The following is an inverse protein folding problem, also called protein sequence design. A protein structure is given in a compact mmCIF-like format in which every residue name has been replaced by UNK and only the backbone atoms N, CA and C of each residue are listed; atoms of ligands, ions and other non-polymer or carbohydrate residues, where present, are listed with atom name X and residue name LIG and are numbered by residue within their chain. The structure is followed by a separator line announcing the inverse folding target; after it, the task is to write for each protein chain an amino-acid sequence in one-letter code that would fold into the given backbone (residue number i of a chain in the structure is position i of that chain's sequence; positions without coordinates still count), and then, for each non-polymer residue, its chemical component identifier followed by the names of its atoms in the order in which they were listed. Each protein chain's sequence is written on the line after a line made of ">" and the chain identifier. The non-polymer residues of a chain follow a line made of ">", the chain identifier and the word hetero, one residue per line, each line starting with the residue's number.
data_IF_794889499804
#
_entry.id   IF_794889499804
#
_cell.length_a   1.000
_cell.length_b   1.000
_cell.length_c   1.000
_cell.angle_alpha   90.00
_cell.angle_beta   90.00
_cell.angle_gamma   90.00
#
_symmetry.space_group_name_H-M   'P 1'
#
loop_
_entity.id
_entity.type
_entity.pdbx_description
1 polymer ?
#
# COMPACT_ATOMS: atom_id res chain seq x y z
N UNK A 1 -10.49 29.75 3.00
CA UNK A 1 -8.97 29.09 3.12
C UNK A 1 -9.00 27.91 2.17
N UNK A 2 -7.68 28.42 1.64
CA UNK A 2 -6.97 27.50 0.29
C UNK A 2 -6.92 25.83 0.37
N UNK A 3 -6.26 25.58 1.76
CA UNK A 3 -5.85 24.01 1.88
C UNK A 3 -7.63 23.29 2.15
N UNK A 4 -8.74 23.77 2.21
CA UNK A 4 -10.22 23.36 2.50
C UNK A 4 -10.82 23.38 1.04
N UNK A 5 -10.14 24.25 0.07
CA UNK A 5 -10.46 24.53 -1.09
C UNK A 5 -9.80 23.99 -2.30
N UNK A 6 -8.63 23.30 -2.20
CA UNK A 6 -8.32 22.64 -2.71
C UNK A 6 -8.06 20.91 -2.15
N UNK A 7 -8.82 20.52 -1.34
CA UNK A 7 -9.09 19.23 -1.01
C UNK A 7 -10.83 18.85 -1.28
N UNK A 8 -11.44 19.97 -0.92
CA UNK A 8 -12.84 20.25 -1.74
C UNK A 8 -12.44 19.72 -3.55
N UNK A 9 -11.64 20.27 -4.17
CA UNK A 9 -11.75 20.32 -5.47
C UNK A 9 -10.82 18.90 -6.10
N UNK A 10 -10.14 18.33 -5.05
CA UNK A 10 -9.57 16.90 -4.98
C UNK A 10 -11.12 16.20 -5.11
N UNK A 11 -11.43 16.11 -3.72
CA UNK A 11 -12.80 15.16 -3.60
C UNK A 11 -13.37 14.70 -4.78
N UNK A 12 -13.84 16.48 -5.66
CA UNK A 12 -14.66 16.22 -6.87
C UNK A 12 -14.41 15.20 -7.92
N UNK A 13 -12.65 15.55 -7.77
CA UNK A 13 -12.20 15.12 -9.08
C UNK A 13 -11.88 13.25 -9.16
N UNK A 14 -11.73 12.62 -7.66
CA UNK A 14 -11.83 11.35 -7.13
C UNK A 14 -12.89 11.03 -7.24
N UNK A 15 -14.06 11.61 -7.02
CA UNK A 15 -15.35 11.10 -6.73
C UNK A 15 -15.96 11.20 -8.64
N UNK A 16 -15.60 11.80 -9.26
CA UNK A 16 -15.93 11.84 -11.11
C UNK A 16 -15.00 10.99 -11.68
N UNK A 17 -14.01 10.40 -10.74
CA UNK A 17 -12.90 9.31 -11.49
C UNK A 17 -13.57 7.95 -11.07
N UNK A 18 -14.05 8.03 -9.81
CA UNK A 18 -14.17 6.97 -8.84
C UNK A 18 -14.59 5.21 -9.79
N UNK A 19 -15.37 5.70 -11.15
CA UNK A 19 -15.43 4.31 -11.93
C UNK A 19 -14.58 3.67 -12.66
N UNK A 20 -13.62 4.86 -13.13
CA UNK A 20 -12.45 4.86 -13.98
C UNK A 20 -11.19 4.57 -13.60
N UNK A 21 -11.44 4.32 -12.24
CA UNK A 21 -10.44 4.00 -11.17
C UNK A 21 -9.76 2.49 -11.66
N UNK A 22 -8.37 2.42 -11.70
CA UNK A 22 -7.97 0.91 -11.98
C UNK A 22 -8.08 0.19 -10.30
N UNK A 23 -8.54 -0.73 -10.19
CA UNK A 23 -8.67 -1.17 -8.97
C UNK A 23 -8.00 -3.09 -8.51
N UNK A 24 -7.56 -3.68 -7.80
CA UNK A 24 -7.50 -4.79 -7.65
C UNK A 24 -7.82 -5.05 -6.33
N UNK A 25 -8.69 -6.60 -5.90
CA UNK A 25 -9.21 -6.76 -4.53
C UNK A 25 -8.42 -6.98 -3.18
N UNK A 26 -8.01 -7.01 -2.36
CA UNK A 26 -7.42 -7.45 -1.20
C UNK A 26 -6.59 -8.51 -1.40
N UNK A 27 -4.87 -8.62 -1.09
CA UNK A 27 -5.04 -10.00 -1.58
C UNK A 27 -4.95 -10.83 -2.87
N UNK A 28 -5.18 -10.19 -3.87
CA UNK A 28 -5.49 -10.44 -5.45
C UNK A 28 -4.37 -9.69 -6.50
N UNK A 29 -3.98 -10.28 -7.46
CA UNK A 29 -2.64 -9.85 -8.37
C UNK A 29 -3.53 -9.13 -9.02
N UNK A 30 -4.65 -9.01 -9.70
CA UNK A 30 -5.52 -7.75 -9.83
C UNK A 30 -7.00 -8.41 -9.94
N UNK A 31 -7.92 -7.67 -10.79
CA UNK A 31 -9.50 -7.88 -10.62
C UNK A 31 -9.17 -9.07 -11.12
N UNK A 32 -8.68 -9.88 -12.01
CA UNK A 32 -9.03 -10.71 -13.23
C UNK A 32 -8.00 -11.77 -12.99
N UNK A 33 -7.59 -12.27 -11.96
CA UNK A 33 -6.58 -13.09 -11.66
C UNK A 33 -6.84 -13.45 -9.94
N UNK A 34 -7.33 -14.35 -9.56
CA UNK A 34 -7.64 -14.71 -8.36
C UNK A 34 -6.06 -15.69 -7.69
N UNK A 35 -5.00 -15.11 -8.31
CA UNK A 35 -4.17 -15.62 -7.23
C UNK A 35 -3.94 -14.86 -5.97
N UNK A 36 -4.05 -15.55 -4.92
CA UNK A 36 -3.84 -15.75 -3.25
C UNK A 36 -2.01 -14.86 -2.94
N UNK A 37 -2.25 -13.48 -2.98
CA UNK A 37 -1.04 -12.42 -2.89
C UNK A 37 -0.54 -12.38 -0.89
N UNK A 38 0.20 -13.07 -0.52
CA UNK A 38 0.69 -12.30 0.79
C UNK A 38 1.04 -11.25 1.10
N UNK A 39 1.13 -10.82 1.84
CA UNK A 39 1.66 -9.49 2.38
C UNK A 39 2.63 -9.17 3.47
N UNK A 40 3.57 -8.55 3.39
CA UNK A 40 4.37 -8.96 4.51
C UNK A 40 4.87 -7.55 5.44
N UNK A 41 5.43 -7.55 6.80
CA UNK A 41 5.29 -5.78 7.64
C UNK A 41 6.71 -6.49 8.04
N UNK A 42 7.53 -5.40 8.29
CA UNK A 42 8.41 -5.54 9.22
C UNK A 42 8.52 -4.48 10.16
N UNK A 43 8.73 -4.73 11.56
CA UNK A 43 9.08 -3.55 12.55
C UNK A 43 10.58 -3.56 13.07
N UNK A 44 11.58 -2.62 12.83
CA UNK A 44 12.84 -2.83 13.39
C UNK A 44 13.25 -3.11 14.86
N UNK A 45 13.81 -3.34 15.70
CA UNK A 45 14.21 -3.53 17.04
C UNK A 45 14.09 -5.10 17.38
N UNK A 46 14.12 -5.25 18.59
CA UNK A 46 13.88 -6.45 19.21
C UNK A 46 12.74 -6.39 19.86
N UNK A 47 11.47 -5.08 20.47
CA UNK A 47 10.38 -5.55 21.03
C UNK A 47 10.12 -7.03 20.53
N UNK A 48 8.66 -7.81 21.35
CA UNK A 48 8.08 -8.46 20.69
C UNK A 48 6.45 -8.01 20.54
N UNK A 49 6.34 -7.77 19.24
CA UNK A 49 5.16 -7.17 19.28
C UNK A 49 3.88 -8.23 18.74
N UNK A 50 2.86 -8.21 19.02
CA UNK A 50 1.28 -9.12 19.07
C UNK A 50 1.02 -8.92 17.04
N UNK A 51 -0.09 -9.48 16.53
CA UNK A 51 -0.60 -9.63 15.32
C UNK A 51 -1.16 -8.25 15.43
N UNK A 52 -1.95 -7.76 16.21
CA UNK A 52 -2.39 -6.55 15.80
C UNK A 52 -1.97 -5.08 15.99
N UNK A 53 -0.61 -5.08 16.04
CA UNK A 53 0.32 -4.32 16.65
C UNK A 53 1.31 -4.05 15.11
N UNK A 54 1.30 -4.93 14.25
CA UNK A 54 1.59 -5.42 12.76
C UNK A 54 0.63 -4.58 12.10
N UNK A 55 -0.41 -4.31 12.54
CA UNK A 55 -1.33 -3.88 11.86
C UNK A 55 -1.17 -2.35 11.17
N UNK A 56 -1.26 -1.96 12.33
CA UNK A 56 -1.06 -0.24 12.37
C UNK A 56 -1.09 0.24 13.84
N UNK A 57 -0.18 1.37 14.14
CA UNK A 57 -0.59 2.02 15.47
C UNK A 57 -1.76 2.25 15.90
N UNK A 58 -2.03 1.52 16.67
CA UNK A 58 -3.57 2.00 17.52
C UNK A 58 -4.27 3.27 17.38
N UNK A 59 -5.65 3.63 17.16
CA UNK A 59 -5.99 5.47 16.99
C UNK A 59 -5.83 6.22 18.45
N UNK A 60 -5.89 5.22 19.65
CA UNK A 60 -5.75 5.93 21.13
C UNK A 60 -3.89 6.44 21.33
N UNK A 61 -3.08 5.58 20.43
CA UNK A 61 -1.64 6.10 19.96
C UNK A 61 -1.55 6.86 18.59
N UNK A 62 -2.47 7.68 18.19
CA UNK A 62 -1.78 8.16 16.66
C UNK A 62 -1.53 9.47 16.90
N UNK A 63 -0.87 9.64 18.15
CA UNK A 63 0.14 10.73 18.34
C UNK A 63 1.63 10.49 17.61
N UNK A 64 1.60 9.08 18.02
CA UNK A 64 2.86 8.43 17.44
C UNK A 64 3.15 8.48 15.82
N UNK A 65 1.66 8.70 14.95
CA UNK A 65 1.98 8.82 13.80
C UNK A 65 2.52 10.07 12.79
N UNK A 66 3.07 9.59 12.19
CA UNK A 66 4.02 10.27 12.07
C UNK A 66 3.96 10.79 10.62
N UNK A 67 4.22 11.95 9.88
CA UNK A 67 3.61 11.88 8.19
C UNK A 67 4.68 11.15 7.25
N UNK A 68 4.39 10.37 6.25
CA UNK A 68 4.78 9.65 5.52
C UNK A 68 3.23 9.66 3.98
N UNK A 69 4.48 9.10 3.50
CA UNK A 69 3.70 9.48 1.51
C UNK A 69 2.17 9.37 1.52
N UNK A 70 1.91 8.53 2.37
CA UNK A 70 0.54 7.57 2.85
C UNK A 70 -0.71 8.20 3.68
N UNK A 71 0.56 9.01 4.30
CA UNK A 71 -0.42 8.86 5.66
C UNK A 71 -0.04 10.43 6.38
N UNK A 72 -1.32 11.07 7.03
CA UNK A 72 -0.82 12.49 7.56
C UNK A 72 -1.02 12.28 9.17
N UNK A 73 -0.03 13.01 9.70
CA UNK A 73 0.34 13.15 11.31
C UNK A 73 -1.27 12.73 11.47
N UNK A 74 -0.71 12.08 12.76
CA UNK A 74 -1.97 11.43 13.41
C UNK A 74 -2.78 10.49 12.87
N UNK A 75 -2.54 10.40 11.48
CA UNK A 75 -3.61 9.07 10.96
C UNK A 75 -3.00 7.86 10.65
N UNK A 76 -3.10 7.20 11.22
CA UNK A 76 -2.53 5.81 11.33
C UNK A 76 -2.77 4.86 10.07
N UNK A 77 -1.87 3.91 9.21
CA UNK A 77 -1.96 3.58 8.02
C UNK A 77 -1.45 2.31 8.47
N UNK A 78 -1.53 1.34 7.94
CA UNK A 78 -1.41 0.35 7.22
C UNK A 78 0.01 0.50 6.50
N UNK A 79 1.01 -0.21 6.44
CA UNK A 79 1.94 -0.29 5.30
C UNK A 79 2.66 -1.47 5.25
N UNK A 80 1.95 -2.85 4.06
CA UNK A 80 2.71 -3.92 4.19
C UNK A 80 3.55 -4.29 1.88
N UNK A 81 4.25 -4.92 2.68
CA UNK A 81 4.89 -4.98 1.04
C UNK A 81 4.35 -6.06 0.38
N UNK A 82 4.37 -6.63 -0.80
CA UNK A 82 4.64 -7.86 -1.51
C UNK A 82 5.15 -8.85 -1.43
N UNK A 83 6.52 -8.37 -0.84
CA UNK A 83 7.28 -9.39 0.13
C UNK A 83 8.05 -9.07 1.13
N UNK A 84 8.68 -10.25 1.66
CA UNK A 84 9.20 -9.86 2.68
C UNK A 84 10.54 -9.13 2.39
N UNK A 85 11.14 -9.51 1.98
CA UNK A 85 12.48 -8.83 1.16
C UNK A 85 12.09 -7.42 0.72
N UNK A 86 11.37 -6.70 0.39
CA UNK A 86 10.77 -5.43 0.16
C UNK A 86 10.50 -4.95 1.05
N UNK A 87 9.74 -5.47 1.97
CA UNK A 87 9.76 -4.95 3.15
C UNK A 87 10.38 -4.51 4.38
N UNK A 88 11.53 -5.51 3.69
CA UNK A 88 12.80 -5.31 4.41
C UNK A 88 13.41 -3.95 4.20
N UNK A 89 14.10 -4.12 2.77
CA UNK A 89 14.23 -2.71 1.99
C UNK A 89 13.81 -1.48 2.22
N UNK A 90 11.81 -1.13 2.62
CA UNK A 90 11.14 -0.44 2.98
C UNK A 90 11.40 0.38 4.40
N UNK A 91 11.94 -0.04 5.57
CA UNK A 91 12.27 -0.29 6.51
C UNK A 91 14.14 -0.25 6.86
N UNK A 92 14.85 0.27 6.17
CA UNK A 92 16.17 1.23 5.69
C UNK A 92 17.04 -0.35 6.67
N UNK A 93 16.48 -1.52 5.64
CA UNK A 93 17.94 -2.95 6.19
C UNK A 93 17.83 -3.29 7.60
N UNK A 94 17.12 -3.27 8.59
CA UNK A 94 17.59 -3.25 10.07
C UNK A 94 18.02 -4.21 9.86
N UNK A 95 19.77 -4.34 11.57
CA UNK A 95 20.13 -5.77 11.26
C UNK A 95 18.73 -6.81 12.92
N UNK A 96 18.42 -6.12 13.37
CA UNK A 96 17.33 -6.50 14.47
C UNK A 96 15.93 -6.20 13.90
N UNK A 97 15.00 -7.20 13.43
CA UNK A 97 13.09 -7.04 13.16
C UNK A 97 12.51 -8.98 13.89
N UNK A 98 11.23 -7.91 13.78
CA UNK A 98 10.27 -8.80 13.30
C UNK A 98 9.45 -8.65 12.28
N UNK A 99 8.95 -9.42 11.77
CA UNK A 99 7.87 -10.05 10.73
C UNK A 99 6.86 -10.46 10.83
N UNK A 100 5.50 -10.44 9.98
CA UNK A 100 4.53 -10.56 9.89
C UNK A 100 4.41 -10.94 8.71
N UNK A 101 3.49 -12.28 7.91
CA UNK A 101 2.87 -12.53 7.12
C UNK A 101 1.20 -12.29 7.06
N UNK A 102 0.98 -11.38 6.05
CA UNK A 102 -0.90 -11.38 6.23
C UNK A 102 -1.09 -12.17 4.67
N UNK A 103 -1.90 -12.45 5.04
CA UNK A 103 -2.98 -13.35 3.60
C UNK A 103 -4.46 -13.14 3.91
N UNK A 104 -5.26 -12.23 3.01
CA UNK A 104 -6.31 -11.63 2.95
C UNK A 104 -7.04 -12.78 3.04
N UNK A 105 -8.14 -12.92 3.70
CA UNK A 105 -9.40 -14.08 3.94
C UNK A 105 -10.97 -13.11 3.73
N UNK A 106 -11.01 -11.74 3.89
CA UNK A 106 -11.78 -11.49 2.55
C UNK A 106 -11.23 -10.39 1.72
N UNK A 107 -11.97 -9.93 0.81
CA UNK A 107 -11.92 -9.76 -0.85
C UNK A 107 -12.65 -8.49 -1.59
N UNK A 108 -13.66 -8.56 -0.20
CA UNK A 108 -14.61 -7.23 -0.49
C UNK A 108 -14.16 -6.25 -0.70
N UNK A 109 -13.30 -5.92 -0.06
CA UNK A 109 -12.95 -4.28 -0.48
C UNK A 109 -11.90 -4.12 -1.64
N UNK A 110 -11.34 -2.92 -2.04
CA UNK A 110 -10.66 -3.12 -3.02
C UNK A 110 -9.32 -2.05 -2.49
N UNK A 111 -8.13 -2.28 -3.61
CA UNK A 111 -7.07 -1.20 -3.25
C UNK A 111 -7.29 -0.56 -4.60
N UNK A 112 -6.96 0.76 -4.95
CA UNK A 112 -6.89 2.13 -5.90
C UNK A 112 -5.05 0.94 -6.73
N UNK A 113 -5.07 0.94 -7.85
CA UNK A 113 -3.40 0.30 -8.64
C UNK A 113 -2.82 1.51 -8.81
N UNK A 114 -1.94 2.12 -8.32
CA UNK A 114 -1.57 3.15 -8.26
C UNK A 114 0.10 2.86 -9.01
N UNK A 115 0.67 1.41 -9.28
CA UNK A 115 1.72 0.29 -9.55
C UNK A 115 1.61 0.22 -11.09
N UNK A 116 0.53 0.90 -11.84
CA UNK A 116 0.59 1.13 -13.51
C UNK A 116 1.98 1.73 -13.87
N UNK A 117 2.97 1.37 -14.22
CA UNK A 117 4.02 1.85 -14.96
C UNK A 117 3.69 2.90 -15.64
N UNK A 118 3.91 3.92 -15.04
CA UNK A 118 3.53 5.25 -16.10
C UNK A 118 4.59 5.45 -17.26
N UNK A 119 5.43 3.95 -17.45
CA UNK A 119 6.61 4.57 -18.79
C UNK A 119 6.04 3.67 -19.93
N UNK A 120 4.97 2.97 -19.26
CA UNK A 120 4.18 1.61 -20.32
C UNK A 120 3.59 2.55 -21.67
N UNK A 121 4.14 2.65 -22.36
CA UNK A 121 2.95 2.89 -23.07
C UNK A 121 1.41 2.67 -23.24
N UNK A 122 0.86 3.78 -23.47
CA UNK A 122 -0.82 3.12 -23.36
C UNK A 122 -1.00 1.86 -23.96
N UNK A 123 -0.12 1.94 -25.50
CA UNK A 123 -0.47 0.97 -26.24
C UNK A 123 0.55 -0.33 -25.84
N UNK A 124 1.17 -0.64 -25.46
CA UNK A 124 1.72 -1.77 -24.83
C UNK A 124 1.26 -2.39 -23.78
N UNK A 125 0.60 -1.66 -22.85
CA UNK A 125 -0.39 -2.10 -21.50
C UNK A 125 -1.71 -2.80 -22.36
N UNK A 126 -1.81 -2.12 -23.24
CA UNK A 126 -3.21 -2.45 -23.70
C UNK A 126 -2.90 -4.13 -24.44
N UNK A 127 -1.58 -4.29 -25.46
CA UNK A 127 -1.53 -5.41 -25.93
C UNK A 127 -1.29 -6.69 -24.73
N UNK A 128 -0.76 -5.89 -23.95
CA UNK A 128 -0.36 -7.35 -22.77
C UNK A 128 -1.36 -7.47 -22.06
N UNK A 129 -2.51 -6.74 -22.26
CA UNK A 129 -3.71 -7.62 -22.37
C UNK A 129 -4.23 -9.02 -22.72
N UNK A 130 -4.77 -9.87 -21.89
CA UNK A 130 -4.98 -10.98 -22.77
C UNK A 130 -6.11 -10.88 -23.73
N UNK A 131 -6.14 -10.50 -24.88
CA UNK A 131 -6.99 -10.97 -26.04
C UNK A 131 -7.96 -11.64 -25.98
N UNK A 132 -7.76 -13.00 -25.18
CA UNK A 132 -8.87 -13.94 -24.94
C UNK A 132 -9.83 -13.41 -23.99
N UNK A 133 -9.93 -12.65 -23.07
CA UNK A 133 -10.40 -12.37 -22.00
C UNK A 133 -10.97 -11.34 -22.06
N UNK A 134 -10.69 -10.01 -22.63
CA UNK A 134 -11.16 -8.60 -22.96
C UNK A 134 -11.54 -8.31 -24.48
N UNK A 135 -13.14 -7.41 -24.48
CA UNK A 135 -13.34 -6.96 -25.52
C UNK A 135 -12.53 -5.99 -25.80
N UNK A 136 -12.12 -5.62 -27.36
CA UNK A 136 -12.02 -4.43 -27.31
C UNK A 136 -12.49 -2.83 -26.93
N UNK A 137 -13.54 -2.98 -26.47
CA UNK A 137 -14.42 -1.42 -25.71
C UNK A 137 -13.88 -2.18 -24.50
N UNK A 138 -13.53 -3.09 -23.51
CA UNK A 138 -12.82 -2.65 -22.17
C UNK A 138 -11.69 -2.78 -22.57
N UNK A 139 -10.97 -3.06 -23.38
CA UNK A 139 -9.30 -2.34 -22.86
C UNK A 139 -9.39 -0.80 -23.76
N UNK A 140 -10.39 -0.63 -24.17
CA UNK A 140 -10.39 0.79 -24.33
C UNK A 140 -11.17 1.64 -23.55
N UNK A 141 -11.74 0.83 -22.79
CA UNK A 141 -12.07 1.41 -21.21
C UNK A 141 -10.90 1.49 -20.19
N UNK A 142 -10.17 0.63 -20.04
CA UNK A 142 -9.31 0.18 -19.33
C UNK A 142 -7.99 1.46 -19.43
N UNK A 143 -8.09 1.80 -21.09
CA UNK A 143 -6.58 2.52 -21.44
C UNK A 143 -7.17 4.00 -21.26
N UNK A 144 -8.41 4.57 -21.22
CA UNK A 144 -9.44 5.58 -20.83
C UNK A 144 -9.07 6.35 -19.34
N UNK A 145 -9.59 5.29 -18.60
CA UNK A 145 -8.99 5.33 -16.96
C UNK A 145 -8.09 5.03 -16.32
N UNK A 146 -6.92 4.62 -17.16
CA UNK A 146 -5.35 4.62 -17.75
C UNK A 146 -4.86 6.24 -17.71
N UNK A 147 -5.18 6.46 -18.80
CA UNK A 147 -5.12 7.75 -18.93
C UNK A 147 -5.37 9.08 -17.94
N UNK A 148 -6.45 8.73 -17.61
CA UNK A 148 -7.64 9.55 -16.49
C UNK A 148 -6.62 9.82 -15.12
N UNK A 149 -6.54 8.36 -15.08
CA UNK A 149 -5.42 8.69 -13.37
C UNK A 149 -3.90 8.59 -13.24
N UNK A 150 -3.37 8.80 -14.93
CA UNK A 150 -1.67 9.41 -14.85
C UNK A 150 -1.43 9.79 -14.01
N UNK A 151 -1.84 11.05 -14.03
CA UNK A 151 -1.45 12.66 -12.97
C UNK A 151 -1.63 12.34 -11.57
N UNK A 152 -2.14 11.26 -10.98
CA UNK A 152 -2.19 10.88 -9.79
C UNK A 152 -1.32 9.62 -9.45
N UNK A 153 -0.77 9.29 -10.73
CA UNK A 153 0.07 7.93 -10.37
C UNK A 153 1.19 8.82 -10.77
N UNK A 154 1.31 9.92 -11.22
CA UNK A 154 2.71 10.34 -11.43
C UNK A 154 2.98 11.35 -10.00
N UNK A 155 2.10 12.13 -9.84
CA UNK A 155 2.16 12.78 -8.61
C UNK A 155 2.17 11.72 -6.75
N UNK A 156 1.80 10.47 -7.14
CA UNK A 156 2.31 9.78 -6.00
C UNK A 156 3.36 8.99 -5.79
N UNK A 157 4.42 8.56 -7.13
CA UNK A 157 5.54 8.68 -7.11
C UNK A 157 7.08 8.99 -7.26
N UNK A 158 6.42 10.45 -6.50
CA UNK A 158 7.21 11.54 -6.56
C UNK A 158 7.75 11.00 -5.42
N UNK A 159 9.63 11.03 -5.49
CA UNK A 159 10.20 10.55 -4.54
C UNK A 159 11.35 11.45 -3.49
N UNK A 160 10.68 11.50 -2.36
CA UNK A 160 10.83 12.94 -1.50
C UNK A 160 12.65 12.55 -1.70
N UNK A 161 13.67 13.31 -1.92
CA UNK A 161 14.89 13.90 -1.30
C UNK A 161 14.89 13.73 -0.16
N UNK A 162 14.25 14.41 0.84
CA UNK A 162 14.55 14.46 2.74
C UNK A 162 13.09 13.27 3.45
N UNK A 163 13.56 12.94 4.01
CA UNK A 163 12.75 12.01 4.76
C UNK A 163 12.29 12.13 5.52
N UNK A 164 11.74 11.99 6.87
CA UNK A 164 11.23 12.35 8.01
C UNK A 164 11.19 14.01 8.51
N UNK A 165 10.98 15.08 7.49
CA UNK A 165 10.52 16.27 7.58
C UNK A 165 8.93 16.19 7.81
N UNK A 166 9.01 16.97 8.83
CA UNK A 166 7.23 17.07 9.47
C UNK A 166 6.38 17.71 7.97
N UNK A 167 7.06 18.18 7.15
CA UNK A 167 5.52 18.75 5.61
C UNK A 167 6.98 18.36 4.98
N UNK A 168 5.96 17.96 3.57
CA UNK A 168 6.91 17.14 2.33
C UNK A 168 6.19 17.79 1.74
N UNK A 169 5.78 18.47 0.07
CA UNK A 169 5.30 18.52 -0.58
C UNK A 169 4.47 17.81 -1.37
N UNK A 170 5.37 16.85 -2.05
CA UNK A 170 5.50 15.37 -2.64
C UNK A 170 4.46 14.75 -1.95
N UNK A 171 4.51 14.76 -0.71
CA UNK A 171 2.80 13.90 0.17
C UNK A 171 1.48 14.35 -0.23
N UNK A 172 1.34 15.79 -0.57
CA UNK A 172 0.53 16.21 -0.45
C UNK A 172 -0.87 15.74 -1.12
N UNK A 173 -0.41 15.05 -2.27
CA UNK A 173 -1.64 14.45 -3.32
C UNK A 173 -2.20 13.00 -2.58
N UNK A 174 -0.94 12.53 -2.56
CA UNK A 174 -0.68 11.33 -1.56
C UNK A 174 -1.53 10.96 -0.59
N UNK A 175 -1.40 12.36 0.30
CA UNK A 175 -2.19 12.26 1.60
C UNK A 175 -3.38 12.90 1.40
N UNK A 176 -3.89 13.65 0.32
CA UNK A 176 -5.24 13.97 -0.01
C UNK A 176 -5.97 12.39 -0.49
N UNK A 177 -5.47 11.68 -1.23
CA UNK A 177 -6.16 10.29 -1.61
C UNK A 177 -6.58 9.43 -0.74
N UNK A 178 -5.53 9.39 0.66
CA UNK A 178 -5.77 8.93 1.95
C UNK A 178 -6.98 9.45 2.68
N UNK A 179 -6.81 10.63 2.11
CA UNK A 179 -8.12 10.83 3.45
C UNK A 179 -9.55 10.83 2.13
N UNK A 180 -9.43 10.59 1.43
CA UNK A 180 -10.67 10.24 0.19
C UNK A 180 -10.94 9.05 0.72
N UNK A 181 -9.95 8.00 0.75
CA UNK A 181 -9.99 6.66 0.73
C UNK A 181 -10.56 6.42 2.27
N UNK A 182 -10.03 7.07 3.18
CA UNK A 182 -10.32 6.89 4.77
C UNK A 182 -12.13 7.09 4.61
N UNK A 183 -12.78 8.30 4.03
CA UNK A 183 -14.14 8.48 4.04
C UNK A 183 -15.38 7.86 2.69
N UNK A 184 -14.21 6.90 1.98
CA UNK A 184 -14.78 5.81 1.05
C UNK A 184 -15.38 4.70 1.44
N UNK A 185 -16.39 3.65 1.34
CA UNK A 185 -16.87 2.48 1.63
C UNK A 185 -16.32 1.25 0.97
N UNK A 186 -15.97 1.38 -0.47
CA UNK A 186 -15.77 0.48 -1.61
C UNK A 186 -14.06 0.32 -1.52
N UNK A 187 -13.27 1.57 -1.22
CA UNK A 187 -11.44 1.66 -0.94
C UNK A 187 -11.06 1.05 0.25
N UNK A 188 -9.88 0.29 0.82
CA UNK A 188 -9.60 0.38 1.81
C UNK A 188 -7.79 0.63 1.71
N UNK A 189 -8.09 1.24 0.40
CA UNK A 189 -6.27 1.38 0.08
C UNK A 189 -5.81 1.87 -1.26
N UNK A 190 -4.24 1.84 -1.13
CA UNK A 190 -4.24 1.96 -2.42
C UNK A 190 -2.39 1.04 -2.42
N UNK A 191 -2.14 0.42 -4.08
CA UNK A 191 -1.17 -0.24 -4.08
C UNK A 191 -0.31 0.54 -4.75
N UNK A 192 1.18 0.53 -4.52
CA UNK A 192 2.30 1.47 -5.48
C UNK A 192 3.29 1.08 -5.20
N UNK A 193 3.97 1.00 -6.49
CA UNK A 193 6.08 0.53 -6.34
C UNK A 193 6.65 1.12 -5.46
N UNK A 194 7.29 0.00 -5.00
CA UNK A 194 8.11 0.52 -3.76
C UNK A 194 9.23 1.59 -4.46
N UNK A 195 9.19 2.64 -3.72
CA UNK A 195 10.35 3.91 -4.39
C UNK A 195 11.84 3.68 -4.14
N UNK A 196 12.12 2.49 -3.69
CA UNK A 196 13.35 2.21 -3.53
C UNK A 196 14.24 2.30 -4.21
N UNK A 197 15.49 2.94 -4.33
CA UNK A 197 16.25 3.31 -5.60
C UNK A 197 17.40 1.76 -5.34
N UNK A 198 16.79 0.80 -4.93
CA UNK A 198 17.49 -0.64 -4.86
C UNK A 198 16.96 -1.41 -6.24
N UNK A 199 18.28 -1.55 -7.10
CA UNK A 199 18.13 -2.31 -8.28
C UNK A 199 17.25 -3.75 -7.70
N UNK A 200 17.27 -3.96 -6.94
CA UNK A 200 16.62 -5.89 -6.44
C UNK A 200 15.20 -5.55 -6.09
N UNK A 201 14.83 -4.04 -5.64
CA UNK A 201 13.32 -4.18 -5.25
C UNK A 201 13.01 -3.20 -6.81
N UNK A 202 13.27 -2.96 -7.78
CA UNK A 202 12.57 -2.39 -9.05
C UNK A 202 12.62 -3.80 -10.18
N UNK A 203 13.74 -4.89 -9.69
CA UNK A 203 13.44 -6.41 -10.35
C UNK A 203 12.78 -7.20 -10.09
N UNK A 204 12.12 -7.41 -8.93
CA UNK A 204 11.33 -8.08 -7.87
C UNK A 204 9.95 -7.66 -8.01
N UNK A 205 9.75 -6.46 -9.28
CA UNK A 205 8.70 -5.96 -9.19
C UNK A 205 7.67 -5.69 -8.01
N UNK A 206 8.63 -5.23 -6.86
CA UNK A 206 7.82 -5.36 -5.73
C UNK A 206 7.24 -4.24 -5.73
N UNK A 207 5.67 -3.90 -4.86
CA UNK A 207 5.22 -3.38 -4.78
C UNK A 207 4.41 -3.14 -3.23
N UNK A 208 3.95 -1.97 -2.78
CA UNK A 208 3.57 -1.60 -1.34
C UNK A 208 2.36 -1.56 -1.05
N UNK A 209 1.62 -2.05 -0.30
CA UNK A 209 -0.03 -1.38 -0.16
C UNK A 209 0.39 -0.35 0.79
N UNK A 210 -0.60 0.33 1.01
CA UNK A 210 -0.77 1.83 2.17
C UNK A 210 -2.51 1.68 2.35
N UNK A 211 -2.84 1.24 3.72
CA UNK A 211 -3.96 1.19 4.12
C UNK A 211 -4.69 2.22 5.18
N UNK A 212 -5.64 3.36 5.11
CA UNK A 212 -5.76 4.08 6.71
C UNK A 212 -6.44 3.30 7.11
N UNK A 213 -6.43 3.77 8.90
CA UNK A 213 -7.05 2.80 9.70
C UNK A 213 -8.49 3.75 9.74
N UNK A 214 -9.18 3.17 9.83
CA UNK A 214 -10.58 3.35 9.55
C UNK A 214 -11.33 2.91 10.92
N UNK A 215 -12.99 2.92 10.88
CA UNK A 215 -13.40 2.27 12.13
C UNK A 215 -12.62 1.50 13.51
N UNK A 216 -12.25 2.23 14.61
CA UNK A 216 -11.24 1.94 15.36
C UNK A 216 -12.78 0.95 16.49
N UNK A 217 -11.69 0.01 16.49
CA UNK A 217 -12.52 -1.09 17.85
C UNK A 217 -11.97 -0.09 19.28
N UNK A 218 -12.60 -0.79 20.64
CA UNK A 218 -12.38 -0.45 21.60
C UNK A 218 -10.75 -0.07 21.73
N UNK A 219 -9.84 -1.44 21.29
CA UNK A 219 -8.55 -0.62 21.29
C UNK A 219 -7.79 -0.04 20.68
N UNK A 220 -8.39 0.59 19.73
CA UNK A 220 -7.62 1.11 18.67
C UNK A 220 -7.47 0.74 17.39
N UNK A 221 -7.38 -0.18 17.49
CA UNK A 221 -7.32 -1.10 16.08
C UNK A 221 -8.70 -1.28 14.87
N UNK A 222 -8.04 -0.76 13.35
CA UNK A 222 -9.40 -0.79 12.83
C UNK A 222 -9.94 -1.92 12.19
N UNK A 223 -11.22 -2.37 12.65
CA UNK A 223 -12.13 -3.36 12.57
C UNK A 223 -11.99 -3.85 10.98
N UNK A 224 -12.12 -2.92 9.92
CA UNK A 224 -12.48 -3.50 8.57
C UNK A 224 -10.84 -4.37 8.51
N UNK A 225 -9.54 -4.06 8.59
CA UNK A 225 -8.31 -4.63 8.32
C UNK A 225 -8.03 -5.89 9.46
N UNK A 226 -8.45 -5.95 10.81
CA UNK A 226 -8.84 -7.27 11.20
C UNK A 226 -9.67 -8.02 10.27
N UNK A 227 -10.71 -7.86 10.42
CA UNK A 227 -11.82 -8.96 9.02
C UNK A 227 -10.95 -8.82 8.11
N UNK A 228 -10.26 -8.57 7.40
CA UNK A 228 -10.15 -8.89 5.96
C UNK A 228 -8.61 -9.66 5.85
N UNK A 229 -7.62 -9.31 7.21
CA UNK A 229 -7.00 -10.40 7.31
C UNK A 229 -7.02 -11.39 8.79
N UNK A 230 -7.96 -11.76 9.00
CA UNK A 230 -8.66 -12.76 10.02
C UNK A 230 -7.53 -12.70 11.24
N UNK A 231 -7.14 -10.92 11.66
CA UNK A 231 -6.28 -11.03 13.15
C UNK A 231 -7.47 -10.65 14.24
N UNK A 232 -7.69 -11.14 15.24
CA UNK A 232 -8.32 -10.64 16.24
C UNK A 232 -7.00 -11.15 17.62
N UNK A 233 -8.22 -10.65 18.74
CA UNK A 233 -7.37 -10.66 20.33
C UNK A 233 -6.89 -12.07 20.55
N UNK A 234 -7.57 -12.94 19.84
CA UNK A 234 -7.46 -14.57 20.34
C UNK A 234 -5.69 -15.28 19.34
N UNK A 235 -5.55 -14.72 18.78
CA UNK A 235 -4.86 -15.03 17.36
C UNK A 235 -3.43 -14.87 18.45
N UNK A 236 -3.10 -16.49 18.61
CA UNK A 236 -1.79 -16.54 19.38
C UNK A 236 -0.89 -16.17 18.28
N UNK A 237 0.02 -15.36 19.06
CA UNK A 237 1.55 -15.21 18.18
C UNK A 237 1.98 -16.39 17.54
N UNK A 238 1.97 -16.93 16.25
CA UNK A 238 2.88 -17.53 15.56
C UNK A 238 4.16 -17.40 16.01
N UNK A 239 5.01 -18.27 16.79
CA UNK A 239 5.75 -17.95 16.97
C UNK A 239 6.40 -17.15 15.47
N UNK A 240 6.85 -16.05 16.21
CA UNK A 240 7.46 -15.28 15.10
C UNK A 240 8.89 -15.52 15.12
N UNK A 241 9.29 -16.44 14.27
CA UNK A 241 10.96 -16.69 13.93
C UNK A 241 11.39 -15.52 13.70
N UNK A 242 12.70 -15.31 14.83
CA UNK A 242 13.88 -14.49 14.70
C UNK A 242 14.57 -14.82 13.55
N UNK A 243 14.52 -14.59 12.36
CA UNK A 243 15.34 -14.96 11.05
C UNK A 243 16.67 -14.21 11.12
N UNK A 244 17.59 -14.34 11.81
CA UNK A 244 18.84 -13.92 11.16
C UNK A 244 19.01 -13.76 10.24
N UNK A 245 18.49 -12.86 9.34
CA UNK A 245 18.46 -12.67 8.07
C UNK A 245 19.71 -12.33 7.52
N UNK A 246 20.55 -11.71 8.50
CA UNK A 246 22.30 -10.94 8.27
C UNK A 246 22.81 -12.14 7.43
N UNK A 247 22.61 -13.16 7.87
CA UNK A 247 23.93 -14.52 7.15
C UNK A 247 23.37 -14.76 6.31
N UNK A 248 22.35 -15.38 5.93
CA UNK A 248 21.65 -15.68 4.71
C UNK A 248 21.68 -14.89 3.51
N UNK A 249 21.35 -13.62 3.80
CA UNK A 249 21.71 -13.01 2.32
C UNK A 249 23.02 -11.86 2.01
N UNK A 250 23.71 -11.55 3.49
CA UNK A 250 25.37 -11.34 2.79
C UNK A 250 25.90 -12.09 1.90
N UNK A 251 25.75 -13.51 2.43
CA UNK A 251 26.73 -14.66 2.16
C UNK A 251 26.27 -14.93 0.53
N UNK A 252 25.12 -14.97 0.17
CA UNK A 252 24.60 -14.88 -1.32
C UNK A 252 25.06 -13.78 -2.32
N UNK A 253 25.51 -12.58 -1.54
CA UNK A 253 25.47 -11.44 -2.82
C UNK A 253 27.25 -11.22 -2.50
N UNK A 254 28.18 -11.73 -1.76
CA UNK A 254 29.61 -11.51 -1.87
C UNK A 254 30.17 -12.53 -3.53
N UNK A 255 29.79 -11.86 -4.69
CA UNK A 255 30.79 -12.50 -5.88
C UNK A 255 30.57 -11.09 -6.88
#
# INVERSE_FOLDING_TARGET
>A
NRYIEAFNIFNQAMDSAKNHLPTAPVGQSSAYVADAIPYYRIIAGNNKYNRLQFLHIPCNLRYLASANRFSVPGMPCSYMASAKRVAWYECEMPDSFQWAKFEAVKHDKKLIQLDLNPLTSTRSLISELPKERWTEDERKSFARGYCFILPLIASCSVIAKEKGKSFVEAYIIPQMLMIWIKNSTDYIGVRYYSSSDNELVRNDCGYNIAMPAKHPDKNGYCVDLQEIFGVNDTNKTDEMEFLDFTEKFYNHHKV
#
